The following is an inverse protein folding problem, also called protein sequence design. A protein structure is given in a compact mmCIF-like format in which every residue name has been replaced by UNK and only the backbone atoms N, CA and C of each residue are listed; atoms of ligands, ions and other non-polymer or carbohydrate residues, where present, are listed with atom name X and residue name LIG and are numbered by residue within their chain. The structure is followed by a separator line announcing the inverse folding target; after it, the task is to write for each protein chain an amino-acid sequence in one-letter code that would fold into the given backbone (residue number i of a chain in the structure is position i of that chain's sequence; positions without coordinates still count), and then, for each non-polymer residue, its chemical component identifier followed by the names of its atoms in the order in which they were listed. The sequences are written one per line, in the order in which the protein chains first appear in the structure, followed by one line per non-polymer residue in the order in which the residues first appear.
data_IF_460124379772
#
_entry.id   IF_460124379772
#
_cell.length_a   1.000
_cell.length_b   1.000
_cell.length_c   1.000
_cell.angle_alpha   90.00
_cell.angle_beta   90.00
_cell.angle_gamma   90.00
#
_symmetry.space_group_name_H-M   'P 1'
#
loop_
_entity.id
_entity.type
_entity.pdbx_description
1 polymer ?
#
# COMPACT_ATOMS: atom_id res chain seq x y z
N UNK A 1 -1.35 -12.70 16.21
CA UNK A 1 -0.73 -11.64 16.56
C UNK A 1 -1.88 -10.40 17.32
N UNK A 2 -2.94 -10.57 16.78
CA UNK A 2 -4.29 -9.97 16.83
C UNK A 2 -4.97 -10.54 17.27
N UNK A 3 -5.94 -10.31 18.73
CA UNK A 3 -7.26 -10.92 19.15
C UNK A 3 -8.56 -9.89 18.64
N UNK A 4 -8.51 -10.36 17.36
CA UNK A 4 -9.58 -9.00 16.78
C UNK A 4 -11.03 -9.18 17.24
N UNK A 5 -11.36 -10.27 18.02
CA UNK A 5 -12.45 -10.11 18.71
C UNK A 5 -12.71 -9.74 19.98
N UNK A 6 -12.32 -8.85 20.63
CA UNK A 6 -11.68 -8.30 21.59
C UNK A 6 -11.93 -6.50 21.13
N UNK A 7 -11.59 -6.67 19.67
CA UNK A 7 -11.93 -4.98 18.85
C UNK A 7 -11.23 -3.69 20.23
N UNK A 8 -9.66 -4.29 20.58
CA UNK A 8 -8.74 -3.47 21.17
C UNK A 8 -8.46 -1.72 20.72
N UNK A 9 -9.21 -1.88 19.50
CA UNK A 9 -8.97 -0.50 18.74
C UNK A 9 -10.36 0.15 19.27
N UNK A 10 -10.02 1.50 20.23
CA UNK A 10 -11.05 2.59 20.36
C UNK A 10 -10.35 4.21 19.86
N UNK A 11 -12.21 4.70 20.49
CA UNK A 11 -11.66 6.15 20.05
C UNK A 11 -10.49 6.77 20.10
N UNK A 12 -9.69 6.71 21.46
CA UNK A 12 -8.70 7.49 22.09
C UNK A 12 -7.43 6.70 20.84
N UNK A 13 -7.30 5.37 20.89
CA UNK A 13 -5.87 5.08 19.80
C UNK A 13 -6.52 5.62 18.36
N UNK A 14 -7.86 6.01 17.71
CA UNK A 14 -8.04 7.09 16.66
C UNK A 14 -7.49 8.23 16.49
N UNK A 15 -7.54 8.73 17.77
CA UNK A 15 -7.83 10.39 17.71
C UNK A 15 -6.40 10.43 17.97
N UNK A 16 -5.73 9.65 18.70
CA UNK A 16 -4.06 9.76 18.75
C UNK A 16 -3.14 9.87 17.75
N UNK A 17 -3.86 8.56 16.63
CA UNK A 17 -3.24 8.49 15.30
C UNK A 17 -3.38 10.13 14.84
N UNK A 18 -4.45 10.26 14.62
CA UNK A 18 -4.90 11.88 13.64
C UNK A 18 -4.38 12.61 14.23
N UNK A 19 -4.33 12.93 15.57
CA UNK A 19 -3.33 14.23 15.96
C UNK A 19 -1.88 13.65 15.88
N UNK A 20 -0.88 12.90 16.26
CA UNK A 20 0.25 12.43 15.75
C UNK A 20 0.77 12.19 14.25
N UNK A 21 -0.35 12.82 13.37
CA UNK A 21 0.14 12.89 11.82
C UNK A 21 1.26 13.62 11.46
N UNK A 22 2.16 13.00 10.88
CA UNK A 22 3.54 14.20 10.25
C UNK A 22 3.88 13.55 9.34
N UNK A 23 4.62 14.10 8.30
CA UNK A 23 5.56 14.16 7.03
C UNK A 23 6.33 12.94 7.30
N UNK A 24 6.78 12.71 7.97
CA UNK A 24 7.60 11.67 8.31
C UNK A 24 6.87 10.31 9.88
N UNK A 25 7.30 9.31 8.99
CA UNK A 25 5.99 8.04 9.79
C UNK A 25 6.59 7.10 9.80
N UNK A 26 6.73 5.96 10.36
CA UNK A 26 7.24 4.48 10.42
C UNK A 26 6.48 3.73 9.55
N UNK A 27 7.09 2.85 8.79
CA UNK A 27 6.90 1.74 7.97
C UNK A 27 7.02 0.27 8.99
N UNK A 28 6.54 -0.70 8.13
CA UNK A 28 6.20 -2.19 8.89
C UNK A 28 5.73 -2.36 10.08
N UNK A 29 5.54 -2.92 10.77
CA UNK A 29 4.68 -3.64 11.74
C UNK A 29 4.14 -2.78 12.90
N UNK A 30 3.67 -1.73 12.83
CA UNK A 30 3.13 -0.14 13.20
C UNK A 30 1.55 0.06 12.66
N UNK A 31 1.09 0.73 13.72
CA UNK A 31 -0.53 1.20 13.11
C UNK A 31 -1.46 -0.02 12.88
N UNK A 32 -2.12 0.43 12.13
CA UNK A 32 -2.90 -0.79 11.08
C UNK A 32 -1.99 -1.91 10.60
N UNK A 33 -0.82 -2.38 10.23
CA UNK A 33 0.32 -3.14 9.78
C UNK A 33 0.62 -4.09 10.86
N UNK A 34 0.24 -3.30 12.02
CA UNK A 34 0.74 -4.14 13.27
C UNK A 34 0.35 -5.55 13.32
N UNK A 35 -0.54 -6.16 13.45
CA UNK A 35 -0.50 -7.65 13.09
C UNK A 35 -1.19 -8.23 11.89
N UNK A 36 -0.86 -7.80 10.65
CA UNK A 36 -0.59 -8.22 9.30
C UNK A 36 0.47 -9.44 8.71
N UNK A 37 0.42 -9.96 7.74
CA UNK A 37 1.04 -10.70 7.32
C UNK A 37 0.80 -10.69 5.42
N UNK A 38 1.95 -10.66 5.22
CA UNK A 38 2.16 -10.53 3.43
C UNK A 38 2.95 -11.66 2.98
N UNK A 39 2.64 -12.82 1.90
CA UNK A 39 3.16 -13.73 0.98
C UNK A 39 3.23 -14.35 2.29
N UNK A 40 2.95 -14.99 3.23
CA UNK A 40 3.34 -15.64 4.54
C UNK A 40 4.79 -15.46 5.37
N UNK A 41 5.25 -13.59 4.84
CA UNK A 41 6.06 -13.03 6.18
C UNK A 41 5.18 -12.02 6.67
N UNK A 42 5.84 -11.63 7.64
CA UNK A 42 5.33 -10.41 8.35
C UNK A 42 4.80 -9.13 7.07
N UNK A 43 3.88 -8.99 7.29
CA UNK A 43 3.57 -7.49 6.50
C UNK A 43 3.30 -5.93 7.08
N UNK A 44 2.90 -5.04 6.51
CA UNK A 44 2.53 -4.18 7.24
C UNK A 44 2.31 -3.43 6.73
N UNK A 45 2.64 -1.69 6.85
CA UNK A 45 2.40 -0.05 6.27
C UNK A 45 3.92 -0.22 5.85
N UNK A 46 3.43 0.53 4.24
CA UNK A 46 4.88 0.32 3.43
C UNK A 46 4.31 1.88 2.94
N UNK A 47 5.03 2.36 2.18
CA UNK A 47 4.84 3.59 1.22
C UNK A 47 6.12 3.99 0.55
N UNK A 48 5.98 4.83 -1.06
CA UNK A 48 6.79 4.95 -2.11
C UNK A 48 6.00 6.10 -2.66
N UNK A 49 7.30 6.59 -3.16
CA UNK A 49 6.35 7.68 -4.64
C UNK A 49 7.25 7.73 -5.46
N UNK A 50 7.29 8.31 -6.50
CA UNK A 50 7.82 8.78 -7.71
C UNK A 50 7.39 10.32 -8.01
N UNK A 51 8.47 10.61 -8.72
CA UNK A 51 8.82 12.00 -9.31
C UNK A 51 8.05 12.23 -10.89
N UNK A 52 6.99 12.52 -11.35
CA UNK A 52 6.71 12.80 -12.55
C UNK A 52 7.08 14.14 -13.48
N UNK A 53 7.81 14.24 -14.54
CA UNK A 53 7.93 15.41 -15.11
C UNK A 53 6.95 16.03 -16.54
N UNK A 54 5.93 16.35 -16.33
CA UNK A 54 5.04 17.21 -17.58
C UNK A 54 5.30 18.38 -17.94
N UNK A 55 5.52 18.98 -18.59
CA UNK A 55 6.16 20.29 -19.81
C UNK A 55 6.71 20.84 -19.16
N UNK A 56 8.12 20.22 -18.72
CA UNK A 56 8.91 21.31 -17.58
C UNK A 56 8.62 21.25 -15.98
N UNK A 57 7.07 21.03 -15.50
CA UNK A 57 6.59 21.12 -14.03
C UNK A 57 6.50 19.39 -13.48
N UNK A 58 7.08 19.50 -12.13
CA UNK A 58 7.38 18.72 -11.77
C UNK A 58 6.51 18.36 -10.51
N UNK A 59 5.47 17.24 -10.47
CA UNK A 59 4.48 16.82 -10.26
C UNK A 59 4.89 15.13 -9.04
N UNK A 60 4.22 14.59 -8.12
CA UNK A 60 4.88 13.49 -6.96
C UNK A 60 3.27 12.89 -7.22
N UNK A 61 3.64 11.29 -7.42
CA UNK A 61 2.69 10.00 -7.17
C UNK A 61 3.48 9.92 -6.03
N UNK A 62 2.63 9.49 -4.66
CA UNK A 62 2.45 8.65 -3.68
C UNK A 62 1.29 7.70 -3.35
N UNK A 63 2.04 6.42 -3.01
CA UNK A 63 1.22 5.30 -2.32
C UNK A 63 1.86 4.93 -1.21
N UNK A 64 0.51 4.36 -0.29
CA UNK A 64 0.94 4.24 0.99
C UNK A 64 0.05 3.31 1.25
N UNK A 65 0.26 1.78 1.75
CA UNK A 65 -0.22 0.43 1.56
C UNK A 65 -0.33 -0.10 2.97
N UNK A 66 -1.54 -0.71 3.24
CA UNK A 66 -1.47 -1.85 4.49
C UNK A 66 -1.28 -3.07 4.20
N UNK A 67 -0.55 -3.83 3.86
CA UNK A 67 0.01 -5.36 3.20
C UNK A 67 -0.71 -6.43 4.25
N UNK A 68 -1.46 -7.04 3.89
CA UNK A 68 -2.05 -8.28 4.12
C UNK A 68 -2.43 -9.30 3.46
N UNK A 69 -1.56 -9.29 2.31
CA UNK A 69 -1.99 -10.88 1.12
C UNK A 69 -1.55 -11.27 0.90
N UNK A 70 -1.10 -12.23 -0.06
CA UNK A 70 -0.73 -13.36 -1.27
C UNK A 70 -0.40 -14.44 -0.76
N UNK A 71 0.01 -15.26 -1.19
CA UNK A 71 0.13 -17.23 -1.07
C UNK A 71 2.16 -16.48 -1.64
N UNK A 72 2.73 -17.57 -0.08
CA UNK A 72 4.17 -17.82 -0.40
C UNK A 72 4.73 -18.16 -1.72
N UNK A 73 4.29 -19.05 -2.26
CA UNK A 73 4.29 -19.34 -3.82
C UNK A 73 4.57 -18.64 -4.74
N UNK A 74 4.12 -17.22 -4.81
CA UNK A 74 3.49 -16.72 -5.80
C UNK A 74 4.51 -14.97 -5.70
N UNK A 75 5.22 -14.67 -4.62
CA UNK A 75 5.94 -14.41 -4.28
C UNK A 75 7.35 -13.90 -5.34
N UNK A 76 7.15 -12.92 -6.57
CA UNK A 76 8.12 -12.99 -7.57
C UNK A 76 9.57 -12.65 -7.36
N UNK A 77 9.81 -11.50 -6.35
CA UNK A 77 10.85 -11.75 -5.92
C UNK A 77 12.28 -11.79 -5.14
N UNK A 78 11.62 -13.11 -4.45
CA UNK A 78 12.17 -13.51 -3.27
C UNK A 78 11.59 -15.48 -3.32
N UNK A 79 12.19 -16.21 -3.70
CA UNK A 79 11.62 -17.72 -3.72
C UNK A 79 11.17 -18.16 -1.63
N UNK A 80 9.97 -18.32 -1.65
CA UNK A 80 9.99 -18.51 -0.28
C UNK A 80 9.70 -20.01 -0.34
N UNK A 81 9.77 -21.00 0.83
CA UNK A 81 9.63 -21.83 1.62
C UNK A 81 8.22 -22.23 1.02
N UNK A 82 7.50 -23.11 0.57
CA UNK A 82 6.45 -23.75 0.62
C UNK A 82 5.88 -23.76 1.60
N UNK A 83 4.42 -23.66 2.10
CA UNK A 83 4.06 -23.84 3.65
C UNK A 83 3.89 -22.62 4.94
N UNK A 84 4.44 -21.58 3.90
CA UNK A 84 4.51 -20.42 5.20
C UNK A 84 3.04 -19.72 4.90
N UNK A 85 2.56 -19.57 3.62
CA UNK A 85 0.58 -19.33 2.94
C UNK A 85 0.47 -20.04 2.07
N UNK A 86 -0.39 -20.62 2.18
CA UNK A 86 -0.60 -21.54 1.02
C UNK A 86 -1.97 -21.12 0.30
N UNK A 87 -2.41 -20.30 0.49
CA UNK A 87 -4.00 -19.10 -0.09
C UNK A 87 -3.93 -17.94 0.06
N UNK A 88 -4.32 -17.05 -0.91
CA UNK A 88 -4.52 -15.67 -0.48
C UNK A 88 -5.63 -15.17 -0.17
N UNK A 89 -5.99 -15.69 1.09
CA UNK A 89 -7.02 -15.42 2.19
C UNK A 89 -6.88 -13.43 2.75
N UNK A 90 -6.64 -12.73 2.16
CA UNK A 90 -5.89 -11.52 2.59
C UNK A 90 -7.17 -10.20 2.40
N UNK A 91 -6.09 -9.27 2.53
CA UNK A 91 -6.26 -8.22 2.17
C UNK A 91 -5.48 -7.11 1.99
N UNK A 92 -5.52 -5.96 0.99
CA UNK A 92 -5.15 -4.74 1.12
C UNK A 92 -5.75 -3.63 0.90
N UNK A 93 -5.10 -2.39 1.52
CA UNK A 93 -5.55 -1.17 1.25
C UNK A 93 -4.79 -0.35 0.59
N UNK A 94 -4.96 0.39 -0.32
CA UNK A 94 -3.87 1.09 -1.00
C UNK A 94 -4.69 3.00 -0.68
N UNK A 95 -3.87 3.66 -0.44
CA UNK A 95 -4.20 5.08 -0.52
C UNK A 95 -3.32 5.80 -1.46
N UNK A 96 -3.73 6.44 -2.37
CA UNK A 96 -2.90 7.04 -3.04
C UNK A 96 -3.14 8.94 -3.31
N UNK A 97 -1.65 9.68 -3.62
CA UNK A 97 -1.78 10.46 -2.96
C UNK A 97 -1.20 11.38 -4.33
N UNK A 98 -1.70 12.65 -5.33
CA UNK A 98 -0.86 13.16 -6.02
C UNK A 98 -1.11 14.86 -5.95
N UNK A 99 -0.23 15.58 -6.35
CA UNK A 99 -0.42 16.97 -6.61
C UNK A 99 -0.81 17.19 -8.33
N UNK A 100 -0.64 15.82 -8.97
CA UNK A 100 -1.16 16.27 -10.43
C UNK A 100 -2.41 16.67 -10.71
N UNK A 101 -3.12 17.84 -11.11
CA UNK A 101 -4.53 18.21 -11.54
C UNK A 101 -5.27 17.18 -12.51
N UNK A 102 -6.04 16.34 -11.84
CA UNK A 102 -7.15 15.06 -12.24
C UNK A 102 -8.50 15.12 -11.85
N UNK A 103 -9.38 14.98 -12.58
CA UNK A 103 -10.66 15.06 -12.66
C UNK A 103 -11.02 13.42 -11.91
N UNK A 104 -12.16 13.25 -11.45
CA UNK A 104 -12.54 12.22 -10.47
C UNK A 104 -12.33 10.70 -11.53
N UNK A 105 -12.62 10.88 -12.43
CA UNK A 105 -12.79 9.89 -14.13
C UNK A 105 -11.56 9.09 -13.83
N UNK A 106 -9.92 10.46 -14.30
CA UNK A 106 -8.49 10.07 -14.55
C UNK A 106 -8.23 9.57 -12.88
N UNK A 107 -8.44 9.96 -12.10
CA UNK A 107 -8.39 9.56 -10.72
C UNK A 107 -8.54 8.21 -10.52
N UNK A 108 -9.78 7.54 -10.76
CA UNK A 108 -10.35 6.72 -10.63
C UNK A 108 -9.51 5.74 -11.47
N UNK A 109 -9.31 5.94 -12.63
CA UNK A 109 -8.12 5.30 -13.64
C UNK A 109 -7.27 5.20 -13.11
N UNK A 110 -6.32 5.91 -12.61
CA UNK A 110 -4.96 5.88 -11.66
C UNK A 110 -5.28 4.61 -10.54
N UNK A 111 -5.66 5.16 -10.01
CA UNK A 111 -6.34 4.06 -8.82
C UNK A 111 -6.41 2.63 -9.42
N UNK A 112 -6.76 2.37 -10.19
CA UNK A 112 -6.80 0.86 -11.05
C UNK A 112 -5.72 0.47 -11.86
N UNK A 113 -4.52 1.33 -11.63
CA UNK A 113 -2.93 0.69 -11.94
C UNK A 113 -2.04 0.45 -10.89
N UNK A 114 -2.84 0.26 -9.75
CA UNK A 114 -2.62 -0.18 -8.58
C UNK A 114 -2.36 -1.99 -8.23
N UNK A 115 -3.55 -2.07 -9.14
CA UNK A 115 -3.01 -3.38 -9.60
C UNK A 115 -1.99 -4.40 -10.36
N UNK A 116 -1.10 -3.15 -11.30
CA UNK A 116 -0.34 -3.75 -12.34
C UNK A 116 1.11 -3.87 -11.31
N UNK A 117 1.32 -2.84 -9.98
CA UNK A 117 2.55 -2.94 -8.91
C UNK A 117 1.77 -4.35 -8.48
N UNK A 118 1.10 -4.46 -7.77
CA UNK A 118 0.58 -6.04 -7.36
C UNK A 118 0.95 -7.28 -7.85
N UNK A 119 0.45 -7.02 -9.48
CA UNK A 119 0.92 -8.45 -10.24
C UNK A 119 2.05 -8.53 -10.66
N UNK A 120 3.49 -7.41 -10.21
CA UNK A 120 4.62 -7.66 -10.81
C UNK A 120 4.99 -8.29 -9.48
N UNK A 121 4.42 -8.14 -8.07
CA UNK A 121 4.63 -9.09 -6.95
C UNK A 121 3.85 -10.38 -7.05
N UNK A 122 2.77 -10.71 -7.88
CA UNK A 122 2.47 -12.28 -8.43
C UNK A 122 1.30 -12.00 -7.82
N UNK A 123 0.90 -11.14 -7.08
CA UNK A 123 -0.81 -10.85 -6.98
C UNK A 123 -1.51 -11.12 -8.08
N UNK A 124 -2.79 -11.73 -8.26
CA UNK A 124 -3.74 -11.92 -9.11
C UNK A 124 -5.03 -12.31 -8.83
N UNK A 125 -5.08 -11.11 -7.64
CA UNK A 125 -7.11 -10.56 -6.80
C UNK A 125 -7.62 -11.49 -6.63
N UNK A 126 -7.30 -12.63 -6.00
CA UNK A 126 -7.65 -14.39 -5.93
C UNK A 126 -9.39 -13.67 -5.00
N UNK A 127 -10.25 -14.33 -4.89
CA UNK A 127 -11.35 -13.98 -4.58
C UNK A 127 -11.52 -14.30 -2.88
N UNK A 128 -10.44 -14.69 -2.04
CA UNK A 128 -10.64 -14.45 -0.54
C UNK A 128 -9.68 -13.47 -0.27
N UNK A 129 -9.28 -12.65 -1.14
CA UNK A 129 -8.55 -11.24 -1.11
C UNK A 129 -9.29 -9.90 -1.14
N UNK A 130 -9.21 -8.86 -0.15
CA UNK A 130 -10.28 -7.76 -0.53
C UNK A 130 -9.07 -6.65 -0.66
N UNK A 131 -9.19 -6.24 -2.16
CA UNK A 131 -8.24 -5.05 -2.37
C UNK A 131 -8.85 -3.91 -2.81
N UNK A 132 -8.14 -2.99 -1.93
CA UNK A 132 -9.19 -1.45 -2.34
C UNK A 132 -7.95 -0.72 -2.46
N UNK A 133 -8.29 0.81 -3.33
CA UNK A 133 -7.41 1.19 -3.54
C UNK A 133 -7.93 2.77 -3.74
N UNK A 134 -8.00 3.57 -2.96
CA UNK A 134 -8.54 4.85 -2.45
C UNK A 134 -7.23 6.29 -3.00
N UNK A 135 -7.99 7.15 -3.54
CA UNK A 135 -6.75 8.39 -3.74
C UNK A 135 -7.87 9.49 -3.63
N UNK A 136 -6.90 10.74 -3.91
CA UNK A 136 -7.17 12.16 -3.58
C UNK A 136 -5.77 13.26 -5.02
N UNK A 137 -6.13 13.70 -5.34
CA UNK A 137 -5.07 14.87 -5.85
C UNK A 137 -5.45 15.83 -5.26
N UNK A 138 -4.04 16.52 -4.76
CA UNK A 138 -3.85 17.90 -4.04
C UNK A 138 -3.60 19.58 -4.99
N UNK A 139 -3.91 18.98 -6.54
CA UNK A 139 -4.11 20.08 -7.26
C UNK A 139 -4.89 21.19 -6.63
N UNK A 140 -6.00 20.95 -6.25
CA UNK A 140 -6.89 21.87 -5.94
C UNK A 140 -7.96 21.58 -4.47
N UNK A 141 -8.06 22.48 -3.65
CA UNK A 141 -8.65 22.36 -2.11
C UNK A 141 -9.97 23.33 -2.86
N UNK A 142 -11.21 21.94 -2.43
CA UNK A 142 -12.70 22.63 -2.66
C UNK A 142 -13.16 23.22 -1.26
N UNK A 143 -13.69 24.21 -1.63
CA UNK A 143 -13.94 25.17 -0.55
C UNK A 143 -15.48 24.64 -0.73
N UNK A 144 -16.55 24.67 0.43
CA UNK A 144 -17.53 24.38 1.36
C UNK A 144 -18.59 25.65 0.68
N UNK A 145 -19.26 25.66 0.08
CA UNK A 145 -20.42 26.88 -0.79
C UNK A 145 -19.94 27.07 -2.07
N UNK A 146 -19.49 26.90 -2.74
CA UNK A 146 -18.96 27.24 -4.11
C UNK A 146 -20.61 26.34 -4.69
N UNK A 147 -20.80 26.92 -5.56
CA UNK A 147 -22.11 26.71 -6.84
C UNK A 147 -21.35 26.24 -7.67
N UNK A 148 -20.27 27.10 -8.54
CA UNK A 148 -19.47 26.36 -9.70
C UNK A 148 -18.12 26.43 -9.40
N UNK A 149 -17.38 25.71 -10.14
CA UNK A 149 -15.73 25.74 -10.11
C UNK A 149 -15.23 25.49 -11.71
N UNK A 150 -14.29 25.85 -11.83
CA UNK A 150 -13.02 25.27 -12.48
C UNK A 150 -11.98 24.66 -12.48
N UNK A 151 -12.11 23.39 -12.98
CA UNK A 151 -10.86 22.73 -12.89
C UNK A 151 -10.21 22.31 -14.41
N UNK A 152 -8.74 22.70 -14.00
CA UNK A 152 -7.57 21.96 -14.75
C UNK A 152 -6.86 21.02 -14.61
N UNK A 153 -7.50 20.16 -15.37
CA UNK A 153 -6.84 18.49 -15.33
C UNK A 153 -6.17 18.26 -16.82
N UNK A 154 -5.25 17.11 -16.27
CA UNK A 154 -4.16 16.35 -17.53
C UNK A 154 -5.00 16.14 -18.83
N UNK A 155 -4.52 16.72 -19.55
CA UNK A 155 -4.60 15.81 -21.13
C UNK A 155 -4.76 14.50 -20.96
N UNK A 156 -5.83 13.59 -21.81
CA UNK A 156 -6.00 12.58 -21.49
C UNK A 156 -4.88 11.66 -22.51
N UNK A 157 -4.34 12.23 -23.39
CA UNK A 157 -2.58 11.74 -23.75
C UNK A 157 -1.76 11.62 -23.09
N UNK A 158 -1.63 12.10 -21.94
CA UNK A 158 -0.44 12.23 -21.10
C UNK A 158 -0.89 11.13 -19.91
N UNK A 159 -1.94 10.60 -20.09
CA UNK A 159 -2.23 9.08 -18.63
C UNK A 159 -1.34 8.45 -18.50
N UNK A 160 -0.77 7.89 -19.15
CA UNK A 160 0.72 6.53 -19.31
C UNK A 160 1.67 7.31 -18.08
N UNK A 161 1.73 8.67 -17.75
CA UNK A 161 3.04 9.32 -16.81
C UNK A 161 1.99 8.71 -15.43
N UNK A 162 1.12 9.09 -15.18
CA UNK A 162 0.36 8.71 -13.61
C UNK A 162 -0.06 6.92 -14.03
N UNK A 163 -0.10 6.54 -14.73
CA UNK A 163 -0.07 4.47 -14.50
C UNK A 163 1.17 4.39 -14.43
N UNK A 164 2.07 4.47 -15.26
CA UNK A 164 3.23 4.05 -14.84
C UNK A 164 3.81 4.27 -13.32
N UNK A 165 3.83 5.95 -13.27
CA UNK A 165 4.44 5.84 -11.65
C UNK A 165 3.64 5.44 -10.55
N UNK A 166 2.01 5.61 -10.38
CA UNK A 166 1.04 4.41 -9.61
C UNK A 166 1.78 3.02 -9.32
N UNK A 167 1.85 2.45 -10.92
CA UNK A 167 2.41 0.87 -10.39
C UNK A 167 3.54 0.82 -10.14
N UNK A 168 4.55 1.74 -10.18
CA UNK A 168 6.07 1.51 -9.56
C UNK A 168 5.74 1.92 -8.03
N UNK A 169 4.95 2.86 -7.96
CA UNK A 169 5.05 3.04 -6.32
C UNK A 169 4.22 1.97 -5.68
N UNK A 170 3.11 1.47 -6.12
CA UNK A 170 2.64 0.38 -5.39
C UNK A 170 3.23 -0.63 -5.40
N UNK A 171 4.02 -1.21 -6.59
CA UNK A 171 5.35 -2.21 -6.13
C UNK A 171 5.61 -2.20 -5.03
N UNK A 172 6.25 -1.09 -5.24
CA UNK A 172 7.56 -0.52 -4.31
C UNK A 172 6.86 -0.24 -3.08
N UNK A 173 6.14 0.20 -2.29
CA UNK A 173 5.75 0.63 -1.33
C UNK A 173 5.07 -1.36 -0.71
N UNK A 174 4.27 -1.97 -1.54
CA UNK A 174 4.36 -3.41 -0.88
C UNK A 174 5.70 -3.98 -0.49
N UNK A 175 6.73 -3.90 -1.29
CA UNK A 175 8.03 -3.99 -0.81
C UNK A 175 8.64 -3.92 0.44
N UNK A 176 8.63 -2.06 0.33
CA UNK A 176 8.94 -1.44 2.24
C UNK A 176 8.10 -2.28 3.04
N UNK A 177 6.46 -2.19 3.02
CA UNK A 177 6.09 -3.07 4.29
C UNK A 177 6.76 -3.98 4.59
N UNK A 178 7.03 -5.03 3.79
CA UNK A 178 7.59 -6.53 4.08
C UNK A 178 8.87 -6.20 4.65
N UNK A 179 9.84 -5.50 3.83
CA UNK A 179 11.31 -5.20 4.28
C UNK A 179 11.75 -4.22 5.31
N UNK A 180 10.53 -3.54 5.86
CA UNK A 180 10.58 -2.79 7.48
C UNK A 180 9.87 -3.62 8.74
N UNK A 181 9.10 -4.55 8.31
CA UNK A 181 8.80 -5.38 9.14
C UNK A 181 9.39 -5.96 9.76
N UNK A 182 9.38 -6.14 11.42
CA UNK A 182 9.90 -7.24 12.33
C UNK A 182 9.17 -8.26 12.36
N UNK A 183 10.28 -9.61 12.91
CA UNK A 183 9.33 -10.52 12.99
C UNK A 183 8.46 -10.86 14.25
N UNK A 184 7.37 -11.07 14.53
CA UNK A 184 6.80 -11.29 15.34
C UNK A 184 6.04 -13.08 15.58
N UNK A 185 5.24 -13.67 16.92
CA UNK A 185 4.53 -14.27 17.43
C UNK A 185 3.29 -14.36 16.95
N UNK A 186 2.70 -15.21 16.33
CA UNK A 186 1.03 -15.50 16.11
C UNK A 186 0.09 -15.99 17.13
N UNK A 187 -0.53 -15.92 17.25
CA UNK A 187 -1.83 -16.21 18.82
C UNK A 187 -1.22 -17.42 19.18
N UNK A 188 -1.06 -18.40 18.33
CA UNK A 188 -0.78 -19.83 18.81
C UNK A 188 0.64 -20.22 19.14
N UNK A 189 1.14 -19.15 19.16
CA UNK A 189 2.84 -19.29 19.87
C UNK A 189 3.85 -19.20 18.15
N UNK A 190 3.22 -19.53 17.16
CA UNK A 190 4.18 -19.65 15.98
C UNK A 190 4.57 -18.51 15.67
N UNK A 191 6.04 -18.91 14.71
CA UNK A 191 6.71 -17.53 14.43
C UNK A 191 6.62 -17.05 13.34
N UNK A 192 6.29 -16.34 13.10
CA UNK A 192 5.97 -15.35 11.63
C UNK A 192 7.37 -14.51 11.39
N UNK A 193 8.30 -14.77 10.97
CA UNK A 193 9.53 -14.49 10.14
C UNK A 193 8.84 -13.31 9.27
N UNK A 194 10.06 -12.01 9.33
CA UNK A 194 10.61 -11.19 8.25
C UNK A 194 11.01 -11.59 6.82
N UNK A 195 10.95 -10.09 6.12
CA UNK A 195 11.08 -10.61 4.98
C UNK A 195 12.93 -10.31 5.22
N UNK A 196 13.57 -9.44 6.21
CA UNK A 196 14.90 -9.39 6.61
C UNK A 196 15.84 -10.70 7.01
N UNK A 197 15.00 -11.34 7.75
CA UNK A 197 15.57 -12.56 8.75
C UNK A 197 15.41 -13.65 7.60
N UNK A 198 14.51 -13.98 6.70
CA UNK A 198 14.09 -14.75 5.31
C UNK A 198 15.37 -14.80 4.67
N UNK A 199 15.96 -13.41 4.23
CA UNK A 199 17.42 -13.29 3.29
C UNK A 199 18.67 -13.27 3.82
N UNK A 200 18.90 -13.34 4.85
CA UNK A 200 19.91 -13.13 5.92
C UNK A 200 20.00 -14.47 5.80
N UNK A 201 18.78 -15.13 5.98
CA UNK A 201 19.44 -16.50 6.48
C UNK A 201 19.58 -17.82 5.20
N UNK A 202 18.89 -17.36 4.45
CA UNK A 202 19.54 -18.03 2.85
C UNK A 202 20.81 -17.42 2.24
N UNK A 203 21.61 -16.67 2.56
CA UNK A 203 23.08 -16.34 2.19
C UNK A 203 24.05 -17.60 3.00
N UNK A 204 23.53 -18.31 3.49
CA UNK A 204 24.46 -19.59 4.87
C UNK A 204 23.95 -20.97 3.63
#
# INVERSE_FOLDING_TARGET
MSDIALRPVGEAEVFRAIETASDHFEQGSVGAGRGTTCYGLKGGIGSSSRVMTLDGQTYTMGVLVQSNYGASADLRVAALPKGLAECDQGSIILVVATDLPLSSRQLRRVLRRTSVGMARLGSYIGHGSGEIAVGFTTARKQSVGESLCVQTVLSEDRMDVPFRAVGECAEEAILQSMWNAHADVARDGAHIPSLREYIQNTKE
#
